data_IF_456513829310
#
_entry.id   IF_456513829310
#
_cell.length_a   1.000
_cell.length_b   1.000
_cell.length_c   1.000
_cell.angle_alpha   90.00
_cell.angle_beta   90.00
_cell.angle_gamma   90.00
#
_symmetry.space_group_name_H-M   'P 1'
#
loop_
_entity.id
_entity.type
_entity.pdbx_description
1 polymer ?
#
# COMPACT_ATOMS: atom_id res chain seq x y z
N UNK A 1 15.64 2.17 13.73
CA UNK A 1 13.96 2.03 14.25
C UNK A 1 13.73 0.94 15.32
N UNK A 2 13.23 1.29 16.60
CA UNK A 2 13.18 0.48 17.79
C UNK A 2 12.52 -1.21 17.11
N UNK A 3 13.21 -2.04 17.54
CA UNK A 3 12.20 -3.39 17.19
C UNK A 3 10.65 -3.54 17.47
N UNK A 4 10.20 -3.68 16.80
CA UNK A 4 8.37 -4.25 17.28
C UNK A 4 8.19 -4.46 18.43
N UNK A 5 7.30 -3.97 19.78
CA UNK A 5 6.99 -4.39 20.72
C UNK A 5 6.46 -6.17 20.50
N UNK A 6 6.54 -7.07 21.52
CA UNK A 6 5.78 -7.94 21.36
C UNK A 6 4.50 -7.98 21.37
N UNK A 7 4.08 -8.43 20.33
CA UNK A 7 2.71 -8.47 19.45
C UNK A 7 2.37 -7.51 18.63
N UNK A 8 3.29 -7.13 18.08
CA UNK A 8 2.91 -5.96 17.30
C UNK A 8 2.74 -6.34 15.84
N UNK A 9 1.78 -6.46 14.92
CA UNK A 9 1.96 -7.03 13.60
C UNK A 9 2.66 -6.07 12.33
N UNK A 10 3.00 -7.38 11.68
CA UNK A 10 3.92 -6.66 10.58
C UNK A 10 3.40 -7.45 9.39
N UNK A 11 3.74 -6.51 8.03
CA UNK A 11 4.17 -7.25 6.97
C UNK A 11 4.73 -6.93 6.32
N UNK A 12 5.92 -7.56 5.87
CA UNK A 12 7.07 -6.69 4.96
C UNK A 12 7.18 -7.48 3.85
N UNK A 13 7.10 -6.83 2.52
CA UNK A 13 7.57 -7.52 1.32
C UNK A 13 8.48 -6.63 0.90
N UNK A 14 9.10 -7.15 -0.39
CA UNK A 14 10.40 -6.58 -1.07
C UNK A 14 10.26 -7.55 -2.64
N UNK A 15 10.29 -6.59 -3.99
CA UNK A 15 10.35 -6.90 -5.27
C UNK A 15 11.77 -5.95 -5.56
N UNK A 16 11.84 -6.47 -6.93
CA UNK A 16 12.77 -5.71 -7.78
C UNK A 16 12.07 -5.09 -9.51
N UNK A 17 11.65 -4.00 -9.29
CA UNK A 17 11.34 -3.56 -10.46
C UNK A 17 12.57 -2.79 -11.96
N UNK A 18 12.12 -3.01 -13.01
CA UNK A 18 12.46 -2.67 -13.92
C UNK A 18 12.63 -0.75 -14.11
N UNK A 19 12.74 -0.14 -13.14
CA UNK A 19 12.44 1.43 -13.59
C UNK A 19 13.50 2.24 -12.35
N UNK A 20 13.49 3.01 -12.39
CA UNK A 20 14.03 3.99 -11.59
C UNK A 20 13.33 4.18 -9.90
N UNK A 21 14.20 4.17 -8.68
CA UNK A 21 13.51 4.23 -7.68
C UNK A 21 12.43 6.29 -7.36
N UNK A 22 12.76 6.65 -8.15
CA UNK A 22 11.93 7.85 -7.95
C UNK A 22 10.78 7.63 -8.92
N UNK A 23 10.26 6.74 -10.07
CA UNK A 23 9.33 6.22 -10.81
C UNK A 23 8.95 5.21 -10.00
N UNK A 24 9.16 3.93 -9.07
CA UNK A 24 8.44 3.70 -8.22
C UNK A 24 7.99 4.16 -6.95
N UNK A 25 8.22 5.00 -6.44
CA UNK A 25 7.76 6.01 -5.47
C UNK A 25 6.67 6.99 -5.68
N UNK A 26 6.78 7.62 -6.75
CA UNK A 26 6.10 8.26 -7.28
C UNK A 26 4.43 7.38 -8.26
N UNK A 27 4.74 6.27 -8.35
CA UNK A 27 3.54 5.32 -8.29
C UNK A 27 2.87 5.34 -7.03
N UNK A 28 2.73 5.88 -6.21
CA UNK A 28 1.96 5.66 -4.86
C UNK A 28 1.62 7.10 -4.41
N UNK A 29 1.86 8.31 -5.63
CA UNK A 29 1.18 9.34 -4.96
C UNK A 29 0.51 9.51 -6.24
N UNK A 30 0.94 9.09 -7.22
CA UNK A 30 -0.06 9.91 -8.53
C UNK A 30 -1.19 9.08 -8.77
N UNK A 31 -2.61 9.72 -9.00
CA UNK A 31 -3.95 8.88 -9.06
C UNK A 31 -4.00 8.05 -9.75
N UNK A 32 -3.05 8.62 -11.06
CA UNK A 32 -3.55 7.37 -12.37
C UNK A 32 -2.70 6.45 -12.53
N UNK A 33 -1.21 6.79 -11.33
CA UNK A 33 -0.76 5.00 -11.01
C UNK A 33 -1.63 4.35 -10.02
N UNK A 34 -2.09 5.04 -9.06
CA UNK A 34 -2.82 4.08 -7.70
C UNK A 34 -3.96 3.22 -8.40
N UNK A 35 -4.65 4.58 -9.60
CA UNK A 35 -5.68 3.42 -10.69
C UNK A 35 -5.29 1.82 -11.00
N UNK A 36 -4.20 2.45 -11.63
CA UNK A 36 -3.62 0.94 -12.67
C UNK A 36 -3.51 -0.04 -11.98
N UNK A 37 -2.36 0.28 -10.97
CA UNK A 37 -1.92 -0.43 -10.64
C UNK A 37 -2.36 -1.14 -8.67
N UNK A 38 -3.43 -0.12 -8.54
CA UNK A 38 -3.85 -0.57 -6.66
C UNK A 38 -5.17 -0.77 -6.83
N UNK A 39 -6.25 -0.44 -7.97
CA UNK A 39 -7.31 -0.31 -8.37
C UNK A 39 -8.10 0.92 -7.37
N UNK A 40 -7.49 1.38 -7.33
CA UNK A 40 -7.53 3.11 -6.26
C UNK A 40 -9.06 3.92 -6.96
N UNK A 41 -9.83 3.83 -6.69
CA UNK A 41 -11.02 4.63 -7.51
C UNK A 41 -10.97 6.51 -7.43
N UNK A 42 -10.20 6.86 -6.11
CA UNK A 42 -10.18 8.16 -5.79
C UNK A 42 -8.98 8.58 -4.76
N UNK A 43 -7.89 9.27 -4.78
CA UNK A 43 -7.01 9.55 -4.49
C UNK A 43 -6.58 11.14 -4.08
N UNK A 44 -6.46 11.02 -2.33
CA UNK A 44 -5.93 12.64 -2.14
C UNK A 44 -4.18 12.16 -1.59
N UNK A 45 -3.20 12.64 -2.44
CA UNK A 45 -2.02 11.98 -2.21
C UNK A 45 -1.07 13.12 -2.74
N UNK A 46 -0.25 13.88 -1.53
CA UNK A 46 0.60 14.33 -2.00
C UNK A 46 2.21 14.34 -1.01
N UNK A 47 3.09 14.58 -2.48
CA UNK A 47 4.40 14.11 -1.92
C UNK A 47 4.91 15.26 -1.22
N UNK A 48 4.38 15.84 0.56
CA UNK A 48 5.16 16.39 0.62
C UNK A 48 5.24 15.79 2.64
N UNK A 49 5.76 16.35 3.36
CA UNK A 49 5.85 16.19 4.54
C UNK A 49 4.34 16.97 5.54
N UNK A 50 3.38 16.18 6.53
CA UNK A 50 2.58 16.65 7.26
C UNK A 50 0.94 16.98 6.34
N UNK A 51 1.73 16.47 4.59
CA UNK A 51 0.46 16.40 3.60
C UNK A 51 -0.37 14.55 3.79
N UNK A 52 -1.81 15.61 3.77
CA UNK A 52 -2.75 14.22 3.64
C UNK A 52 -2.06 13.00 2.72
N UNK A 53 -2.62 11.21 3.31
CA UNK A 53 -2.27 10.41 1.96
C UNK A 53 -3.76 9.91 2.12
N UNK A 54 -4.44 10.06 1.25
CA UNK A 54 -5.50 8.77 1.07
C UNK A 54 -6.20 8.23 0.10
N UNK A 55 -6.63 7.41 0.20
CA UNK A 55 -6.74 6.46 -1.13
C UNK A 55 -8.11 5.45 -0.91
N UNK A 56 -9.30 5.34 -1.90
CA UNK A 56 -10.35 4.86 -1.82
C UNK A 56 -10.26 3.45 -2.60
N UNK A 57 -10.91 2.41 -2.29
CA UNK A 57 -11.19 1.72 -3.85
C UNK A 57 -13.23 1.41 -3.22
N UNK A 58 -13.43 1.06 -4.38
CA UNK A 58 -14.80 1.12 -4.51
C UNK A 58 -15.64 -0.47 -3.79
N UNK A 59 -16.94 -0.25 -3.13
CA UNK A 59 -16.99 -1.49 -2.76
C UNK A 59 -17.15 -2.87 -3.54
N UNK A 60 -16.59 -3.86 -2.91
CA UNK A 60 -16.49 -5.14 -3.68
C UNK A 60 -17.58 -6.31 -3.75
N UNK A 61 -17.76 -7.03 -4.52
CA UNK A 61 -18.41 -8.15 -3.90
C UNK A 61 -17.90 -9.19 -3.05
N UNK A 62 -17.01 -8.96 -2.38
CA UNK A 62 -16.46 -9.85 -1.32
C UNK A 62 -16.70 -9.37 -0.19
N UNK A 63 -17.01 -10.11 1.46
CA UNK A 63 -17.31 -9.93 2.53
C UNK A 63 -16.77 -11.29 3.13
N UNK A 64 -15.94 -10.31 3.79
CA UNK A 64 -15.33 -11.27 4.69
C UNK A 64 -16.08 -11.43 6.12
N UNK A 65 -15.84 -12.37 6.83
CA UNK A 65 -16.36 -12.93 8.14
C UNK A 65 -16.38 -11.38 9.25
N UNK A 66 -15.44 -11.42 9.51
CA UNK A 66 -14.99 -10.00 10.49
C UNK A 66 -14.88 -9.00 9.86
N UNK A 67 -14.14 -8.98 8.62
CA UNK A 67 -14.06 -7.07 8.19
C UNK A 67 -15.21 -6.51 7.84
N UNK A 68 -16.28 -7.61 7.08
CA UNK A 68 -17.39 -7.25 6.66
C UNK A 68 -17.16 -7.16 5.12
N UNK A 69 -17.70 -6.73 4.18
CA UNK A 69 -17.70 -6.24 2.73
C UNK A 69 -16.19 -5.33 2.49
N UNK A 70 -15.68 -6.01 1.71
CA UNK A 70 -14.24 -5.36 1.26
C UNK A 70 -14.38 -4.18 0.56
N UNK A 71 -12.95 -3.27 0.41
CA UNK A 71 -13.32 -1.99 -0.62
C UNK A 71 -12.59 -1.07 0.90
N UNK A 72 -13.66 0.19 0.70
CA UNK A 72 -13.12 1.53 1.75
C UNK A 72 -12.04 2.32 1.74
N UNK A 73 -11.46 2.88 2.81
CA UNK A 73 -10.66 4.02 2.63
C UNK A 73 -9.36 3.58 3.34
N UNK A 74 -8.05 3.99 3.02
CA UNK A 74 -7.14 3.95 3.97
C UNK A 74 -6.59 5.15 3.77
N UNK A 75 -6.80 5.80 5.17
CA UNK A 75 -6.51 7.50 5.03
C UNK A 75 -5.08 7.45 6.23
N UNK A 76 -4.18 8.60 6.05
CA UNK A 76 -3.03 8.75 7.18
C UNK A 76 -2.47 10.25 6.85
N UNK A 77 -1.21 10.74 7.29
CA UNK A 77 -0.61 12.03 7.00
C UNK A 77 0.67 10.94 6.53
N UNK A 78 1.84 11.88 5.26
CA UNK A 78 2.91 11.66 5.09
C UNK A 78 3.71 12.20 6.49
N UNK A 79 4.48 11.60 6.58
CA UNK A 79 5.53 11.81 7.90
C UNK A 79 6.78 12.45 7.79
N UNK A 80 7.48 11.50 6.54
CA UNK A 80 8.78 11.66 6.02
C UNK A 80 8.49 11.12 4.53
N UNK A 81 9.24 11.91 3.71
CA UNK A 81 9.64 12.06 2.08
C UNK A 81 11.06 12.06 1.89
N UNK A 82 11.94 11.31 1.84
CA UNK A 82 13.20 11.41 1.13
C UNK A 82 12.88 10.92 -0.70
N UNK A 83 13.21 12.17 -1.46
CA UNK A 83 13.17 11.59 -3.02
C UNK A 83 14.06 10.68 -4.03
N UNK A 84 13.13 10.10 -4.24
CA UNK A 84 13.90 9.24 -5.02
C UNK A 84 14.79 7.71 -3.98
N UNK A 85 14.21 7.73 -2.79
CA UNK A 85 14.43 6.83 -1.82
C UNK A 85 13.52 6.19 -0.77
N UNK A 86 12.46 6.81 -0.31
CA UNK A 86 11.64 6.44 0.41
C UNK A 86 10.82 7.66 1.14
N UNK A 87 9.24 6.83 1.60
CA UNK A 87 8.57 7.44 2.52
C UNK A 87 7.97 6.80 3.72
N UNK A 88 7.65 7.71 4.42
CA UNK A 88 6.87 7.10 5.88
C UNK A 88 5.37 7.90 5.89
N UNK A 89 4.37 6.83 6.09
CA UNK A 89 2.60 7.41 6.78
C UNK A 89 2.99 7.02 7.75
N UNK A 90 2.51 7.80 8.74
CA UNK A 90 1.62 7.25 9.78
C UNK A 90 0.54 7.60 9.87
N UNK A 91 -0.29 7.12 11.06
CA UNK A 91 -1.54 7.31 11.96
C UNK A 91 -2.90 6.84 10.52
N UNK A 92 -2.26 5.99 9.85
CA UNK A 92 -2.72 4.84 8.60
C UNK A 92 -4.15 4.34 9.43
N UNK A 93 -5.42 4.57 8.95
CA UNK A 93 -6.46 3.70 9.34
C UNK A 93 -7.39 3.37 8.22
N UNK A 94 -7.37 2.18 8.55
CA UNK A 94 -8.22 1.08 7.04
C UNK A 94 -10.28 1.56 7.57
N UNK A 95 -10.70 2.49 6.58
CA UNK A 95 -12.72 2.19 7.24
C UNK A 95 -13.39 1.79 6.29
N UNK A 96 -13.64 0.50 6.47
CA UNK A 96 -14.33 -0.13 5.76
C UNK A 96 -15.53 0.22 5.26
N UNK A 97 -16.48 -0.03 4.33
CA UNK A 97 -17.57 0.26 3.86
C UNK A 97 -18.32 0.76 4.48
N UNK A 98 -18.70 -0.53 5.41
CA UNK A 98 -19.14 -0.75 6.18
C UNK A 98 -18.54 -1.03 8.02
N UNK A 99 -18.36 -0.63 9.21
CA UNK A 99 -17.78 -0.67 10.00
C UNK A 99 -16.61 0.19 10.26
N UNK A 100 -16.14 -0.51 11.39
CA UNK A 100 -15.72 0.64 12.33
C UNK A 100 -14.22 1.12 11.85
N UNK A 101 -13.48 1.76 11.89
CA UNK A 101 -11.76 1.83 11.16
C UNK A 101 -10.97 1.23 11.98
N UNK A 102 -9.79 0.57 11.32
CA UNK A 102 -8.89 -0.30 12.04
C UNK A 102 -7.18 0.79 12.16
N UNK A 103 -6.75 1.08 13.01
CA UNK A 103 -5.96 1.91 13.27
C UNK A 103 -5.60 2.43 14.74
N UNK A 104 -4.41 3.40 14.70
CA UNK A 104 -3.56 3.42 13.61
C UNK A 104 -2.54 2.39 13.21
N UNK A 105 -2.11 2.88 12.16
CA UNK A 105 -0.82 1.82 11.17
C UNK A 105 0.26 3.12 11.21
N UNK A 106 1.12 2.44 10.23
CA UNK A 106 1.98 3.12 9.73
C UNK A 106 2.76 2.11 8.44
N UNK A 107 3.06 3.05 7.50
CA UNK A 107 3.87 2.29 5.97
C UNK A 107 4.77 2.86 5.98
N UNK A 108 6.07 2.44 5.91
CA UNK A 108 7.06 2.31 5.09
C UNK A 108 7.19 1.96 3.55
N UNK A 109 7.96 2.88 2.51
CA UNK A 109 8.52 2.01 1.59
C UNK A 109 9.83 2.90 1.08
N UNK A 110 10.39 1.70 0.96
CA UNK A 110 11.51 2.16 0.35
C UNK A 110 12.06 1.82 -1.02
N UNK A 111 13.11 2.34 -1.72
CA UNK A 111 13.36 2.37 -3.13
C UNK A 111 15.14 2.12 -3.15
N UNK A 112 15.67 1.42 -3.98
CA UNK A 112 17.28 1.32 -3.63
C UNK A 112 17.65 0.84 -5.11
N UNK A 113 18.08 1.36 -5.86
CA UNK A 113 19.12 1.42 -7.38
C UNK A 113 19.63 0.31 -6.65
N UNK A 114 20.07 -0.74 -7.91
CA UNK A 114 20.74 -2.26 -7.87
C UNK A 114 21.27 -2.72 -9.45
N UNK A 115 22.28 -2.72 -9.39
CA UNK A 115 23.25 -3.11 -10.91
C UNK A 115 23.67 -1.52 -11.13
N UNK A 116 23.46 -1.48 -12.44
CA UNK A 116 23.63 -0.33 -13.54
C UNK A 116 22.75 0.80 -12.83
N UNK A 117 21.70 0.52 -12.19
CA UNK A 117 20.54 1.50 -11.93
C UNK A 117 19.50 1.58 -12.76
N UNK A 118 18.95 0.65 -13.29
CA UNK A 118 17.96 0.34 -14.45
C UNK A 118 16.90 -0.14 -13.69
N UNK A 119 17.29 -0.73 -12.87
CA UNK A 119 16.35 -1.62 -11.57
C UNK A 119 16.60 -1.17 -10.50
N UNK A 120 15.21 -1.35 -9.64
CA UNK A 120 15.33 -1.06 -8.42
C UNK A 120 14.70 -2.29 -7.22
N UNK A 121 15.19 -2.45 -6.16
CA UNK A 121 15.02 -2.72 -5.08
C UNK A 121 14.00 -2.39 -4.17
N UNK A 122 12.38 -2.36 -4.52
CA UNK A 122 11.32 -1.71 -3.51
C UNK A 122 11.08 -2.78 -2.53
N UNK A 123 10.75 -2.23 -1.20
CA UNK A 123 10.28 -3.06 0.37
C UNK A 123 9.38 -1.92 0.94
N UNK A 124 8.41 -2.60 1.68
CA UNK A 124 7.32 -2.24 2.39
C UNK A 124 7.26 -2.64 3.28
N UNK A 125 6.90 -2.20 4.05
CA UNK A 125 6.71 -2.75 5.71
C UNK A 125 4.81 -1.46 6.37
N UNK A 126 4.41 -2.67 6.36
CA UNK A 126 3.09 -2.41 7.24
C UNK A 126 3.06 -2.79 8.70
N UNK A 127 2.78 -1.72 9.92
CA UNK A 127 2.80 -2.22 11.16
C UNK A 127 2.11 -1.56 11.71
N UNK A 128 1.48 -2.23 12.90
CA UNK A 128 0.61 -2.06 14.13
C UNK A 128 1.36 -2.60 15.22
N UNK A 129 0.70 -1.94 16.38
CA UNK A 129 0.98 -2.50 17.81
C UNK A 129 0.08 -3.02 18.17
N UNK A 130 -1.48 -3.18 18.09
CA UNK A 130 -2.50 -3.69 17.98
C UNK A 130 -2.55 -5.01 17.48
N UNK A 131 -2.73 -6.43 18.06
CA UNK A 131 -3.05 -7.68 17.96
C UNK A 131 -4.38 -8.26 18.17
N UNK A 132 -5.32 -7.71 18.60
CA UNK A 132 -6.73 -8.16 18.59
C UNK A 132 -7.30 -9.01 17.30
N UNK A 133 -8.34 -10.35 18.08
CA UNK A 133 -8.88 -10.70 16.15
C UNK A 133 -8.92 -9.91 14.84
N UNK A 134 -9.67 -9.09 14.96
CA UNK A 134 -9.69 -8.03 14.14
C UNK A 134 -8.57 -7.39 13.28
N UNK A 135 -8.19 -7.26 13.89
CA UNK A 135 -5.89 -6.73 13.36
C UNK A 135 -5.66 -7.70 12.52
N UNK A 136 -5.53 -8.90 13.25
CA UNK A 136 -4.68 -10.33 12.93
C UNK A 136 -5.61 -10.67 11.83
N UNK A 137 -7.09 -10.47 11.47
CA UNK A 137 -7.74 -10.93 10.13
C UNK A 137 -7.45 -10.04 9.11
N UNK A 138 -7.56 -8.36 9.58
CA UNK A 138 -7.08 -7.37 8.28
C UNK A 138 -5.73 -7.87 7.94
N UNK A 139 -4.52 -8.13 8.86
CA UNK A 139 -3.28 -8.16 8.32
C UNK A 139 -3.33 -9.52 7.74
N UNK A 140 -3.90 -10.30 8.05
CA UNK A 140 -3.61 -11.25 6.96
C UNK A 140 -4.65 -11.59 5.88
N UNK A 141 -5.82 -10.61 5.45
CA UNK A 141 -6.31 -9.69 3.89
C UNK A 141 -5.03 -9.05 3.34
N UNK A 142 -4.51 -8.20 4.30
CA UNK A 142 -3.39 -6.93 3.82
C UNK A 142 -2.56 -7.85 2.94
N UNK A 143 -1.74 -8.73 3.74
CA UNK A 143 -0.52 -9.39 3.34
C UNK A 143 -0.90 -10.30 1.53
N UNK A 144 -1.92 -10.63 1.99
CA UNK A 144 -2.36 -11.77 0.10
C UNK A 144 -2.84 -10.15 -0.46
N UNK A 145 -3.50 -9.47 -0.16
CA UNK A 145 -3.35 -7.87 -0.95
C UNK A 145 -2.00 -7.43 -1.33
N UNK A 146 -1.02 -7.38 -0.18
CA UNK A 146 -0.17 -6.79 -0.88
C UNK A 146 0.98 -7.89 -2.00
N UNK A 147 0.60 -8.97 -1.74
CA UNK A 147 1.36 -9.83 -2.98
C UNK A 147 0.94 -9.60 -4.71
N UNK A 148 -0.88 -9.16 -4.35
CA UNK A 148 -1.23 -9.16 -5.61
C UNK A 148 -0.99 -7.81 -6.38
N UNK A 149 -1.27 -6.80 -5.11
CA UNK A 149 -0.95 -5.44 -5.38
C UNK A 149 0.44 -5.53 -6.11
N UNK A 150 1.56 -5.53 -5.15
CA UNK A 150 3.42 -5.39 -5.62
C UNK A 150 3.43 -6.14 -7.32
N UNK A 151 2.81 -7.41 -7.36
CA UNK A 151 2.72 -7.82 -9.19
C UNK A 151 1.93 -6.91 -10.11
N UNK A 152 1.05 -6.27 -9.91
CA UNK A 152 0.25 -5.07 -10.43
C UNK A 152 1.41 -4.12 -10.54
N UNK A 153 1.91 -3.57 -9.47
CA UNK A 153 2.75 -2.28 -9.54
C UNK A 153 3.73 -2.77 -10.47
N UNK A 154 4.25 -3.96 -10.52
CA UNK A 154 6.01 -3.97 -11.21
C UNK A 154 5.26 -4.69 -12.69
N UNK A 155 4.13 -5.05 -12.93
CA UNK A 155 4.29 -4.58 -14.29
C UNK A 155 3.21 -3.77 -14.89
N UNK A 156 3.07 -2.68 -14.40
CA UNK A 156 2.53 -1.06 -14.67
C UNK A 156 3.81 -0.91 -15.04
N UNK A 157 4.79 -0.55 -13.96
CA UNK A 157 5.69 0.30 -14.41
C UNK A 157 6.55 -0.40 -15.59
N UNK A 158 6.71 -1.65 -15.34
CA UNK A 158 7.74 -2.07 -16.67
C UNK A 158 6.92 -2.22 -18.02
N UNK A 159 5.84 -2.33 -18.00
CA UNK A 159 4.96 -1.93 -18.98
C UNK A 159 5.04 -0.76 -19.94
N UNK A 160 5.42 -0.21 -20.87
CA UNK A 160 5.30 0.69 -22.11
C UNK A 160 3.62 0.81 -22.50
N UNK A 161 3.22 -0.52 -22.20
CA UNK A 161 1.60 -0.79 -23.07
C UNK A 161 0.67 -0.06 -22.45
N UNK A 162 -0.40 -0.40 -23.31
CA UNK A 162 -1.84 -0.44 -22.69
C UNK A 162 -2.50 -1.71 -22.05
N UNK A 163 -2.46 -1.59 -20.67
CA UNK A 163 -2.89 -2.83 -19.97
C UNK A 163 -4.39 -2.32 -19.24
N UNK A 164 -5.47 -3.83 -19.32
CA UNK A 164 -6.41 -3.75 -18.71
C UNK A 164 -6.34 -3.33 -17.29
N UNK A 165 -7.17 -3.00 -16.54
CA UNK A 165 -7.24 -2.77 -15.35
C UNK A 165 -7.78 -4.36 -14.76
N UNK A 166 -6.50 -4.23 -13.84
CA UNK A 166 -6.05 -5.91 -13.09
C UNK A 166 -6.70 -5.55 -11.19
N UNK A 167 -7.96 -5.36 -11.38
CA UNK A 167 -8.79 -5.46 -9.96
C UNK A 167 -7.98 -4.65 -9.17
N UNK A 168 -8.63 -4.45 -7.22
CA UNK A 168 -8.53 -4.27 -6.41
C UNK A 168 -7.67 -5.25 -5.76
N UNK A 169 -6.69 -4.42 -4.43
CA UNK A 169 -6.22 -5.55 -3.60
C UNK A 169 -7.03 -6.38 -2.82
N UNK A 170 -8.26 -5.77 -3.11
CA UNK A 170 -9.46 -6.68 -2.28
C UNK A 170 -10.03 -8.15 -3.38
N UNK A 171 -9.67 -8.21 -4.65
CA UNK A 171 -10.43 -8.58 -5.39
C UNK A 171 -9.04 -10.59 -5.08
N UNK A 172 -10.20 -11.29 -5.22
CA UNK A 172 -10.08 -12.55 -4.68
C UNK A 172 -9.69 -13.28 -6.56
N UNK A 173 -8.21 -13.94 -6.40
CA UNK A 173 -8.39 -14.72 -7.83
C UNK A 173 -9.24 -16.03 -7.48
#
# INVERSE_FOLDING_TARGET
MPPPSEGALVIERAIQIRTSPGRVLSAFFQPRDLAAWWGVSNAVTVARPLAPYAVQWPPTHYTDEVLGQLGGTLHGTVMDIRDGASFFLADLYYTPPEGAPIGPMALEVEAHPIGDGRTTEMSIRQSADDNGARWQRYFGVMAEGWDRALDALREHLEWAGVRPHRGSIWERR
#
